data_IF_548033978187
#
_entry.id   IF_548033978187
#
_cell.length_a   1.000
_cell.length_b   1.000
_cell.length_c   1.000
_cell.angle_alpha   90.00
_cell.angle_beta   90.00
_cell.angle_gamma   90.00
#
_symmetry.space_group_name_H-M   'P 1'
#
loop_
_entity.id
_entity.type
_entity.pdbx_description
1 polymer ?
#
# COMPACT_ATOMS: atom_id res chain seq x y z
N UNK A 1 2.61 2.15 8.37
CA UNK A 1 2.53 3.65 8.17
C UNK A 1 3.38 4.55 7.00
N UNK A 2 4.84 3.63 7.46
CA UNK A 2 5.74 4.49 6.99
C UNK A 2 5.54 4.96 5.11
N UNK A 3 5.16 3.61 4.58
CA UNK A 3 4.46 3.32 2.99
C UNK A 3 3.69 4.56 3.18
N UNK A 4 2.47 4.58 4.26
CA UNK A 4 1.15 5.63 3.53
C UNK A 4 1.46 7.15 3.94
N UNK A 5 2.80 7.36 4.53
CA UNK A 5 3.41 8.92 5.54
C UNK A 5 3.72 9.22 3.80
N UNK A 6 4.88 8.24 3.13
CA UNK A 6 5.91 8.15 2.03
C UNK A 6 4.63 8.63 0.65
N UNK A 7 3.68 8.17 0.63
CA UNK A 7 2.57 8.25 -0.68
C UNK A 7 1.77 9.64 -0.53
N UNK A 8 1.74 9.95 1.03
CA UNK A 8 0.83 11.13 1.06
C UNK A 8 1.72 12.60 1.12
N UNK A 9 3.10 12.47 1.26
CA UNK A 9 4.07 13.18 1.36
C UNK A 9 3.40 13.91 2.67
N UNK A 10 2.96 12.75 3.82
CA UNK A 10 2.43 13.20 5.31
C UNK A 10 3.73 13.70 6.46
N UNK A 11 3.14 14.77 7.13
CA UNK A 11 3.79 14.47 8.29
C UNK A 11 3.04 13.75 9.25
N UNK A 12 4.02 12.87 10.18
CA UNK A 12 4.24 11.83 11.10
C UNK A 12 4.66 11.92 12.69
N UNK A 13 3.50 12.34 13.77
CA UNK A 13 3.98 11.86 15.14
C UNK A 13 4.04 10.55 15.55
N UNK A 14 5.05 10.38 16.79
CA UNK A 14 4.43 9.26 17.25
C UNK A 14 4.86 8.15 16.24
N UNK A 15 5.34 7.70 15.40
CA UNK A 15 5.96 6.75 14.82
C UNK A 15 7.10 5.89 15.16
N UNK A 16 6.90 5.37 16.18
CA UNK A 16 8.33 4.17 16.35
C UNK A 16 7.58 3.68 17.68
N UNK A 17 8.58 2.14 17.39
CA UNK A 17 7.97 1.18 17.86
C UNK A 17 7.69 1.31 19.49
N UNK A 18 6.72 1.10 19.96
CA UNK A 18 6.17 1.19 21.17
C UNK A 18 5.31 2.07 21.60
N UNK A 19 5.10 3.22 20.54
CA UNK A 19 4.14 4.27 20.86
C UNK A 19 2.78 3.99 21.41
N UNK A 20 1.90 4.31 21.92
CA UNK A 20 0.37 3.85 22.07
C UNK A 20 -0.62 5.33 21.24
N UNK A 21 0.31 6.45 20.42
CA UNK A 21 -0.35 7.57 20.01
C UNK A 21 0.12 7.48 18.56
N UNK A 22 -0.43 7.60 17.85
CA UNK A 22 -0.28 8.23 16.35
C UNK A 22 -0.89 9.52 15.56
N UNK A 23 -0.18 10.30 15.31
CA UNK A 23 -1.30 11.61 14.76
C UNK A 23 -0.40 11.76 13.14
N UNK A 24 -1.24 11.54 12.30
CA UNK A 24 -0.84 11.43 10.27
C UNK A 24 -1.89 12.90 10.03
N UNK A 25 -0.64 13.75 9.58
CA UNK A 25 -1.23 15.03 8.88
C UNK A 25 -0.62 14.65 7.25
N UNK A 26 -1.81 14.42 6.71
CA UNK A 26 -1.69 14.02 4.96
C UNK A 26 -1.08 15.59 4.39
N UNK A 27 -0.30 15.68 3.40
CA UNK A 27 0.42 16.77 2.60
C UNK A 27 -0.15 16.35 1.00
N UNK A 28 -0.14 17.83 0.15
CA UNK A 28 -1.14 17.96 -0.99
C UNK A 28 -0.29 16.41 -1.92
N UNK A 29 -1.11 15.99 -2.65
CA UNK A 29 -0.56 14.95 -3.42
C UNK A 29 -0.43 15.79 -4.82
N UNK A 30 0.96 15.44 -5.40
CA UNK A 30 0.81 16.45 -6.95
C UNK A 30 1.19 15.38 -7.87
N UNK A 31 0.74 15.87 -9.19
CA UNK A 31 0.93 15.16 -10.26
C UNK A 31 2.48 14.39 -10.50
N UNK A 32 3.28 14.90 -10.17
CA UNK A 32 4.57 15.46 -10.15
C UNK A 32 5.24 14.49 -9.17
N UNK A 33 4.52 13.88 -8.60
CA UNK A 33 5.21 12.81 -7.45
C UNK A 33 5.46 12.01 -8.33
N UNK A 34 6.66 11.09 -7.08
CA UNK A 34 6.92 9.33 -7.57
C UNK A 34 5.94 8.74 -7.18
N UNK A 35 6.30 7.76 -8.41
CA UNK A 35 5.31 6.76 -8.73
C UNK A 35 5.55 5.43 -8.36
N UNK A 36 6.83 5.21 -8.05
CA UNK A 36 7.66 3.80 -7.28
C UNK A 36 7.65 3.82 -5.68
N UNK A 37 6.87 3.48 -5.49
CA UNK A 37 7.29 3.01 -3.43
C UNK A 37 7.63 1.64 -3.08
N UNK A 38 8.67 1.40 -1.87
CA UNK A 38 8.95 0.20 -1.37
C UNK A 38 8.37 0.38 -0.14
N UNK A 39 7.70 -1.46 0.58
CA UNK A 39 8.23 -0.99 1.77
C UNK A 39 8.68 -2.64 2.27
N UNK A 40 9.46 -2.00 2.70
CA UNK A 40 9.74 -3.52 3.71
C UNK A 40 9.29 -4.22 5.26
N UNK A 41 9.11 -5.44 5.33
CA UNK A 41 8.30 -5.28 6.89
C UNK A 41 9.52 -6.06 7.66
N UNK A 42 10.79 -6.66 7.06
CA UNK A 42 11.58 -6.76 7.90
C UNK A 42 11.24 -8.33 8.26
N UNK A 43 10.32 -8.55 8.70
CA UNK A 43 10.00 -9.48 9.19
C UNK A 43 8.56 -10.93 8.38
N UNK A 44 8.23 -11.70 8.89
CA UNK A 44 6.80 -12.47 8.15
C UNK A 44 5.98 -11.30 8.33
N UNK A 45 5.59 -10.01 8.24
CA UNK A 45 4.81 -9.10 7.96
C UNK A 45 3.52 -9.04 6.78
N UNK A 46 2.44 -9.59 6.97
CA UNK A 46 1.27 -9.60 5.59
C UNK A 46 2.20 -8.64 4.88
N UNK A 47 1.90 -8.96 3.63
CA UNK A 47 1.93 -7.88 2.50
C UNK A 47 0.85 -7.55 2.05
N UNK A 48 -0.49 -8.62 2.17
CA UNK A 48 -1.63 -7.82 1.62
C UNK A 48 -2.20 -6.75 2.71
N UNK A 49 -1.63 -6.47 3.83
CA UNK A 49 -2.47 -5.84 4.79
C UNK A 49 -1.35 -4.63 4.34
N UNK A 50 -0.38 -4.10 4.03
CA UNK A 50 0.43 -3.68 3.85
C UNK A 50 -0.60 -2.56 1.97
N UNK A 51 -0.51 -3.65 1.05
CA UNK A 51 -1.10 -3.26 0.20
C UNK A 51 -2.59 -2.59 -0.03
N UNK A 52 -3.44 -3.16 1.10
CA UNK A 52 -4.68 -2.81 1.87
C UNK A 52 -5.16 -1.34 1.87
N UNK A 53 -3.38 -0.88 2.41
CA UNK A 53 -3.48 0.56 3.16
C UNK A 53 -2.82 1.44 1.94
N UNK A 54 -1.92 0.66 0.95
CA UNK A 54 -1.42 1.22 -0.10
C UNK A 54 -2.47 1.91 -1.49
N UNK A 55 -3.15 0.98 -1.45
CA UNK A 55 -3.85 0.70 -2.87
C UNK A 55 -4.53 2.12 -2.85
N UNK A 56 -5.63 2.18 -2.01
CA UNK A 56 -6.57 3.25 -1.96
C UNK A 56 -5.78 4.41 -2.41
N UNK A 57 -4.40 4.62 -1.57
CA UNK A 57 -3.56 6.01 -1.91
C UNK A 57 -3.35 5.86 -3.76
N UNK A 58 -2.70 4.60 -3.72
CA UNK A 58 -2.68 4.68 -5.41
C UNK A 58 -3.27 5.36 -6.11
N UNK A 59 -4.83 4.39 -6.23
CA UNK A 59 -5.57 5.14 -7.40
C UNK A 59 -6.19 6.50 -6.82
N UNK A 60 -5.86 6.75 -6.42
CA UNK A 60 -6.38 8.17 -6.49
C UNK A 60 -5.10 9.48 -6.37
N UNK A 61 -4.01 9.16 -6.39
CA UNK A 61 -2.72 9.86 -6.84
C UNK A 61 -2.98 10.57 -7.97
N UNK A 62 -2.92 11.86 -8.06
CA UNK A 62 -3.08 12.87 -9.59
C UNK A 62 -1.90 12.49 -10.76
N UNK A 63 -2.78 11.93 -11.97
CA UNK A 63 -2.35 11.37 -13.07
C UNK A 63 -2.69 10.00 -13.54
N UNK A 64 -3.45 10.18 -14.45
CA UNK A 64 -4.77 8.82 -15.08
C UNK A 64 -3.75 7.98 -15.79
N UNK A 65 -2.56 8.46 -16.47
CA UNK A 65 -1.33 8.65 -17.65
C UNK A 65 -0.32 7.26 -16.94
N UNK A 66 -0.26 7.58 -15.66
CA UNK A 66 1.16 6.66 -15.20
C UNK A 66 1.11 5.57 -14.11
N UNK A 67 1.15 4.68 -14.13
CA UNK A 67 1.07 3.35 -13.45
C UNK A 67 1.64 4.17 -11.73
N UNK A 68 0.97 3.44 -10.97
CA UNK A 68 1.94 3.53 -9.53
C UNK A 68 2.56 1.74 -9.21
N UNK A 69 3.52 2.00 -8.95
CA UNK A 69 3.97 0.70 -8.90
C UNK A 69 4.75 0.42 -7.21
N UNK A 70 4.50 -1.06 -6.57
CA UNK A 70 4.82 -0.66 -4.90
C UNK A 70 5.24 -2.01 -4.93
N UNK A 71 6.34 -1.99 -4.45
CA UNK A 71 7.21 -3.33 -3.84
C UNK A 71 6.98 -3.45 -2.46
N UNK A 72 6.69 -4.57 -2.45
CA UNK A 72 5.70 -5.17 -0.81
C UNK A 72 6.33 -6.24 -0.69
N UNK A 73 7.36 -5.98 0.82
CA UNK A 73 8.25 -7.47 0.93
C UNK A 73 7.84 -7.89 2.48
N UNK A 74 8.35 -9.19 2.39
CA UNK A 74 7.00 -9.67 3.79
C UNK A 74 6.54 -11.22 3.35
N UNK A 75 6.12 -11.63 4.60
CA UNK A 75 5.25 -13.11 4.21
C UNK A 75 4.06 -12.93 3.49
N UNK A 76 3.77 -13.33 2.63
CA UNK A 76 2.49 -13.28 0.84
C UNK A 76 1.54 -14.43 2.10
N UNK A 77 1.30 -15.22 2.38
CA UNK A 77 0.70 -16.39 3.02
C UNK A 77 0.82 -16.46 5.07
N UNK A 78 0.46 -15.65 5.03
CA UNK A 78 0.77 -16.08 7.06
C UNK A 78 -0.52 -15.32 7.65
N UNK A 79 -0.52 -16.12 8.79
CA UNK A 79 -1.97 -16.47 9.71
C UNK A 79 -2.42 -15.10 10.30
N UNK A 80 -3.97 -15.16 10.02
CA UNK A 80 -4.62 -13.37 10.45
C UNK A 80 -4.23 -12.37 9.71
N UNK A 81 -3.59 -12.88 8.63
CA UNK A 81 -3.40 -11.82 7.18
C UNK A 81 -4.35 -12.70 5.92
N UNK A 82 -5.01 -11.61 4.98
CA UNK A 82 -5.31 -11.99 3.63
C UNK A 82 -3.98 -12.77 2.94
N UNK A 83 -4.38 -13.97 2.28
CA UNK A 83 -3.55 -14.29 1.44
C UNK A 83 -3.18 -13.95 0.06
N UNK A 84 -2.16 -13.82 -0.39
CA UNK A 84 -2.05 -13.25 -1.73
C UNK A 84 -2.90 -13.94 -2.64
N UNK A 85 -3.56 -14.63 -2.73
CA UNK A 85 -4.54 -15.37 -4.07
C UNK A 85 -6.19 -14.96 -3.82
N UNK A 86 -6.28 -14.36 -2.56
CA UNK A 86 -7.69 -13.31 -2.10
C UNK A 86 -7.55 -12.37 -2.75
N UNK A 87 -6.28 -11.77 -3.12
CA UNK A 87 -6.71 -10.56 -3.70
C UNK A 87 -6.13 -10.70 -5.54
N UNK A 88 -6.14 -11.81 -5.74
CA UNK A 88 -6.20 -11.85 -7.60
C UNK A 88 -7.67 -12.49 -7.47
N UNK A 89 -7.99 -13.53 -7.15
CA UNK A 89 -9.38 -14.43 -7.14
C UNK A 89 -10.58 -13.33 -6.94
N UNK A 90 -10.32 -12.56 -5.60
CA UNK A 90 -11.66 -11.86 -4.70
C UNK A 90 -11.23 -10.47 -4.80
N UNK A 91 -10.55 -10.10 -4.28
CA UNK A 91 -10.76 -8.56 -3.93
C UNK A 91 -10.60 -8.16 -5.66
N UNK A 92 -9.50 -7.93 -6.64
CA UNK A 92 -9.22 -7.40 -7.92
C UNK A 92 -10.48 -8.12 -8.57
N UNK A 93 -11.44 -8.59 -8.75
CA UNK A 93 -13.00 -8.86 -10.08
C UNK A 93 -14.01 -7.41 -8.46
N UNK A 94 -14.01 -7.68 -7.67
CA UNK A 94 -14.73 -6.72 -6.93
C UNK A 94 -14.19 -4.94 -7.32
N UNK A 95 -12.84 -5.13 -6.99
CA UNK A 95 -12.56 -3.48 -7.13
C UNK A 95 -12.60 -2.94 -8.74
N UNK A 96 -12.54 -4.02 -9.66
CA UNK A 96 -12.83 -3.72 -11.19
C UNK A 96 -14.28 -3.58 -11.73
N UNK A 97 -15.59 -3.84 -10.67
CA UNK A 97 -16.78 -3.62 -10.86
C UNK A 97 -16.83 -1.95 -10.27
N UNK A 98 -15.95 -1.46 -9.22
CA UNK A 98 -15.70 0.10 -8.99
C UNK A 98 -14.91 0.59 -9.68
N UNK A 99 -14.67 0.34 -10.97
CA UNK A 99 -13.42 1.16 -11.65
C UNK A 99 -12.33 1.00 -11.43
N UNK A 100 -11.83 0.52 -10.08
CA UNK A 100 -10.11 0.49 -9.47
C UNK A 100 -9.65 -0.74 -10.15
N UNK A 101 -8.25 -0.96 -10.93
CA UNK A 101 -7.46 -2.32 -11.03
C UNK A 101 -6.17 -2.32 -10.65
N UNK A 102 -5.78 -3.51 -10.39
CA UNK A 102 -4.19 -3.44 -10.06
C UNK A 102 -3.81 -4.66 -10.45
N UNK A 103 -2.46 -5.61 -10.99
CA UNK A 103 -1.58 -6.18 -11.28
C UNK A 103 -0.48 -6.50 -10.34
N UNK A 104 -0.33 -7.59 -10.22
CA UNK A 104 0.70 -7.86 -9.16
C UNK A 104 1.82 -9.31 -9.27
N UNK A 105 2.86 -9.59 -9.35
CA UNK A 105 3.81 -10.88 -9.63
C UNK A 105 4.18 -10.85 -8.18
N UNK A 106 4.37 -12.68 -7.95
CA UNK A 106 4.94 -12.60 -6.70
C UNK A 106 6.02 -12.81 -7.22
N UNK A 107 7.72 -12.12 -6.41
CA UNK A 107 8.62 -12.65 -6.44
C UNK A 107 9.57 -13.23 -5.34
N UNK A 108 10.78 -14.05 -5.31
CA UNK A 108 11.47 -14.47 -4.30
C UNK A 108 12.68 -13.63 -4.71
#
# INVERSE_FOLDING_TARGET
VEIARDMCNAKVKGAYIGSTRLEFFPGSLESSQKREFSADTETAGCICLLAQVALPIALFLPSKDRPVVLMLKGGTNVPFGPQIEYFTEVFRPWLRKFGGDFDFTVVK
#
